data_IF_924472851178
#
_entry.id   IF_924472851178
#
_cell.length_a   1.000
_cell.length_b   1.000
_cell.length_c   1.000
_cell.angle_alpha   90.00
_cell.angle_beta   90.00
_cell.angle_gamma   90.00
#
_symmetry.space_group_name_H-M   'P 1'
#
loop_
_entity.id
_entity.type
_entity.pdbx_description
1 polymer ?
#
# COMPACT_ATOMS: atom_id res chain seq x y z
N UNK A 1 11.09 -6.91 20.85
CA UNK A 1 10.34 -6.16 21.90
C UNK A 1 9.03 -5.72 21.16
N UNK A 2 8.05 -5.94 21.75
CA UNK A 2 6.91 -5.10 21.49
C UNK A 2 6.53 -3.68 21.95
N UNK A 3 6.66 -3.07 21.19
CA UNK A 3 5.72 -1.23 21.82
C UNK A 3 5.19 -1.50 22.81
N UNK A 4 5.68 -0.74 23.78
CA UNK A 4 4.84 -0.59 25.23
C UNK A 4 3.68 0.47 25.11
N UNK A 5 3.74 1.17 24.10
CA UNK A 5 2.77 2.23 23.84
C UNK A 5 1.49 1.40 22.90
N UNK A 6 0.10 1.72 23.74
CA UNK A 6 -1.38 1.21 23.21
C UNK A 6 -1.21 1.71 21.30
N UNK A 7 -1.27 0.57 20.50
CA UNK A 7 -1.71 0.63 19.35
C UNK A 7 -2.93 1.79 18.52
N UNK A 8 -2.53 2.68 18.09
CA UNK A 8 -3.43 4.13 17.58
C UNK A 8 -4.53 3.28 16.96
N UNK A 9 -6.00 3.85 16.90
CA UNK A 9 -6.95 3.63 16.55
C UNK A 9 -7.33 3.68 14.81
N UNK A 10 -8.26 2.37 14.79
CA UNK A 10 -8.30 2.07 12.90
C UNK A 10 -8.33 3.40 12.32
N UNK A 11 -7.69 3.64 11.16
CA UNK A 11 -7.49 4.67 10.73
C UNK A 11 -7.11 6.48 11.34
N UNK A 12 -6.19 6.06 12.48
CA UNK A 12 -5.67 7.09 12.70
C UNK A 12 -4.55 7.49 12.07
N UNK A 13 -4.21 8.82 11.62
CA UNK A 13 -3.06 8.64 10.83
C UNK A 13 -1.55 8.90 12.07
N UNK A 14 -0.89 8.06 11.31
CA UNK A 14 0.37 8.00 12.01
C UNK A 14 1.72 8.58 11.20
N UNK A 15 1.50 9.17 10.67
CA UNK A 15 2.80 10.19 9.89
C UNK A 15 2.62 10.10 8.46
N UNK A 16 3.73 10.62 8.02
CA UNK A 16 4.12 10.43 6.62
C UNK A 16 5.56 10.20 5.89
N UNK A 17 5.36 9.28 4.79
CA UNK A 17 6.54 8.87 3.87
C UNK A 17 6.78 9.62 3.24
N UNK A 18 8.18 9.63 2.76
CA UNK A 18 8.65 10.60 1.37
C UNK A 18 7.51 10.92 0.20
N UNK A 19 7.55 12.06 0.00
CA UNK A 19 6.43 12.21 -0.76
C UNK A 19 4.96 12.66 -0.15
N UNK A 20 5.18 12.74 0.61
CA UNK A 20 3.66 13.25 1.53
C UNK A 20 2.75 12.32 1.71
N UNK A 21 3.00 10.97 1.67
CA UNK A 21 2.06 10.17 1.83
C UNK A 21 1.75 9.64 3.14
N UNK A 22 0.23 9.65 3.64
CA UNK A 22 -0.29 9.39 5.03
C UNK A 22 0.39 7.95 4.88
N UNK A 23 0.54 7.64 6.41
CA UNK A 23 0.53 6.26 6.95
C UNK A 23 -0.67 6.34 7.76
N UNK A 24 -1.14 5.04 7.94
CA UNK A 24 -2.36 4.87 8.56
C UNK A 24 -2.74 3.52 9.42
N UNK A 25 -3.40 4.00 10.86
CA UNK A 25 -3.38 2.73 11.78
C UNK A 25 -4.05 1.35 10.81
N UNK A 26 -3.82 0.53 10.91
CA UNK A 26 -4.48 -0.83 10.52
C UNK A 26 -5.13 -1.74 11.72
N UNK A 27 -5.52 -0.99 12.59
CA UNK A 27 -5.99 -1.86 13.94
C UNK A 27 -7.12 -2.28 13.95
N UNK A 28 -7.46 -3.32 13.03
CA UNK A 28 -8.90 -3.58 12.68
C UNK A 28 -9.82 -3.83 13.49
N UNK A 29 -9.19 -4.04 15.43
CA UNK A 29 -9.78 -4.53 16.17
C UNK A 29 -11.02 -3.00 17.32
N UNK A 30 -9.93 -2.05 16.95
CA UNK A 30 -10.50 -0.82 16.64
C UNK A 30 -11.42 0.10 15.70
N UNK A 31 -12.19 -0.47 14.86
CA UNK A 31 -12.74 -0.38 13.69
C UNK A 31 -14.28 -0.12 13.74
N UNK A 32 -14.75 1.06 14.09
CA UNK A 32 -16.18 1.48 14.00
C UNK A 32 -16.96 0.94 13.03
N UNK A 33 -17.44 -0.06 13.54
CA UNK A 33 -18.57 -0.93 12.21
C UNK A 33 -19.79 -0.19 12.04
N UNK A 34 -20.08 1.38 12.66
CA UNK A 34 -21.20 2.42 11.83
C UNK A 34 -20.60 2.60 10.68
N UNK A 35 -19.11 2.71 11.06
CA UNK A 35 -18.43 3.27 9.92
C UNK A 35 -17.87 2.40 8.58
N UNK A 36 -17.79 1.10 8.93
CA UNK A 36 -16.99 -0.15 8.60
C UNK A 36 -17.72 -0.95 8.54
N UNK A 37 -19.27 -1.12 7.87
CA UNK A 37 -20.38 -2.06 8.80
C UNK A 37 -20.17 -3.58 7.44
N UNK A 38 -19.06 -3.39 6.40
CA UNK A 38 -19.01 -4.24 5.45
C UNK A 38 -18.03 -4.00 4.50
N UNK A 39 -17.37 -5.36 4.32
CA UNK A 39 -16.14 -5.23 3.60
C UNK A 39 -15.85 -4.02 2.38
N UNK A 40 -16.70 -3.90 1.51
CA UNK A 40 -16.91 -2.49 0.97
C UNK A 40 -16.58 -1.46 1.20
N UNK A 41 -16.89 -0.86 2.43
CA UNK A 41 -16.17 0.19 3.36
C UNK A 41 -15.13 0.29 3.83
N UNK A 42 -14.13 -1.14 3.50
CA UNK A 42 -12.83 -0.92 3.82
C UNK A 42 -12.05 -0.65 2.85
N UNK A 43 -12.59 -0.43 1.30
CA UNK A 43 -12.24 -0.33 0.18
C UNK A 43 -11.32 1.34 0.44
N UNK A 44 -10.11 1.40 0.14
CA UNK A 44 -9.52 2.52 -0.32
C UNK A 44 -9.61 2.96 -1.51
N UNK A 45 -10.08 4.43 -2.36
CA UNK A 45 -9.66 4.64 -3.51
C UNK A 45 -9.32 5.83 -3.78
N UNK A 46 -8.42 6.12 -4.50
CA UNK A 46 -7.63 7.59 -4.52
C UNK A 46 -8.29 8.25 -6.39
N UNK A 47 -8.99 9.10 -6.58
CA UNK A 47 -8.76 9.42 -8.05
C UNK A 47 -9.46 8.15 -9.02
N UNK A 48 -10.83 7.40 -7.94
CA UNK A 48 -11.04 6.54 -8.81
C UNK A 48 -10.76 5.23 -8.51
N UNK A 49 -9.17 4.92 -8.37
CA UNK A 49 -8.17 4.24 -8.49
C UNK A 49 -8.57 3.12 -7.53
N UNK A 50 -9.02 1.76 -7.19
CA UNK A 50 -8.85 1.12 -6.02
C UNK A 50 -7.19 1.03 -5.62
N UNK A 51 -6.74 1.44 -4.87
CA UNK A 51 -5.80 1.31 -3.64
C UNK A 51 -5.61 0.08 -2.71
N UNK A 52 -6.74 -0.47 -2.52
CA UNK A 52 -6.51 -1.71 -1.70
C UNK A 52 -7.27 -1.54 -0.19
N UNK A 53 -7.33 -2.62 0.25
CA UNK A 53 -7.97 -2.36 1.80
C UNK A 53 -7.04 -1.62 2.46
N UNK A 54 -7.99 -0.69 3.08
CA UNK A 54 -7.95 0.45 4.37
C UNK A 54 -7.56 -0.62 5.29
N UNK A 55 -6.22 -0.59 5.97
CA UNK A 55 -4.94 0.66 5.81
C UNK A 55 -3.34 -0.52 5.54
N UNK A 56 -4.18 -1.67 4.94
CA UNK A 56 -3.24 -2.91 4.53
C UNK A 56 -2.14 -2.33 3.88
N UNK A 57 -1.05 -3.11 4.39
CA UNK A 57 0.70 -3.22 3.66
C UNK A 57 0.50 -3.08 1.97
N UNK A 58 -0.44 -3.61 1.27
CA UNK A 58 -1.06 -3.34 -0.11
C UNK A 58 -1.42 -2.16 -0.81
N UNK A 59 -2.05 -2.06 -0.09
CA UNK A 59 -2.99 -0.56 0.17
C UNK A 59 -2.16 0.44 -0.06
N UNK A 60 -1.30 1.02 1.38
CA UNK A 60 -0.05 1.92 1.50
C UNK A 60 1.29 1.83 0.27
N UNK A 61 1.50 0.38 -0.25
CA UNK A 61 2.48 0.49 -1.42
C UNK A 61 1.79 0.84 -2.75
N UNK A 62 0.59 0.42 -3.23
CA UNK A 62 0.26 0.75 -4.43
C UNK A 62 0.00 2.44 -4.48
N UNK A 63 -0.37 3.09 -3.28
CA UNK A 63 -1.19 4.19 -3.06
C UNK A 63 0.51 5.18 -3.04
N UNK A 64 1.07 4.92 -2.46
CA UNK A 64 2.23 5.36 -2.09
C UNK A 64 3.32 5.41 -3.92
N UNK A 65 3.28 4.42 -4.82
CA UNK A 65 3.56 4.21 -6.02
C UNK A 65 3.01 5.50 -6.93
N UNK A 66 2.02 4.98 -6.58
CA UNK A 66 0.93 5.99 -7.17
C UNK A 66 0.93 7.29 -7.31
N UNK A 67 1.08 7.99 -5.78
CA UNK A 67 1.28 9.54 -5.88
C UNK A 67 2.83 9.97 -6.04
N UNK A 68 3.75 9.30 -6.11
CA UNK A 68 5.64 9.39 -6.11
C UNK A 68 5.37 9.13 -7.67
N UNK A 69 5.49 8.39 -8.44
CA UNK A 69 5.41 7.63 -9.70
C UNK A 69 4.13 7.67 -10.58
N UNK A 70 3.44 8.15 -10.31
CA UNK A 70 2.12 7.74 -11.12
C UNK A 70 2.06 6.06 -11.38
N UNK A 71 2.27 5.23 -11.16
CA UNK A 71 2.52 3.71 -11.38
C UNK A 71 1.73 2.63 -10.67
N UNK A 72 0.83 1.76 -10.82
CA UNK A 72 0.48 1.07 -10.02
C UNK A 72 0.69 -0.34 -10.29
N UNK A 73 1.15 -1.46 -9.01
CA UNK A 73 0.73 -2.72 -9.74
C UNK A 73 -0.80 -3.40 -9.65
N UNK A 74 -1.04 -4.45 -10.31
CA UNK A 74 -1.85 -5.48 -10.41
C UNK A 74 -2.39 -5.72 -9.48
N UNK A 75 -3.87 -6.11 -8.99
CA UNK A 75 -4.60 -6.82 -8.19
C UNK A 75 -3.93 -8.33 -7.69
N UNK A 76 -3.49 -8.28 -6.25
CA UNK A 76 -2.88 -9.11 -5.26
C UNK A 76 -3.91 -10.11 -4.23
N UNK A 77 -4.02 -10.65 -4.21
CA UNK A 77 -4.36 -11.59 -3.04
C UNK A 77 -3.71 -11.74 -1.22
N UNK A 78 -1.97 -12.24 -1.69
CA UNK A 78 -1.24 -12.01 -0.67
C UNK A 78 -0.47 -11.03 -0.92
N UNK A 79 0.45 -9.71 0.41
CA UNK A 79 1.60 -9.13 0.10
C UNK A 79 2.87 -9.88 -1.19
N UNK A 80 3.22 -11.05 -0.60
CA UNK A 80 4.03 -11.45 -1.14
C UNK A 80 4.13 -11.81 -2.65
N UNK A 81 3.08 -11.82 -3.37
CA UNK A 81 2.49 -12.50 -4.81
C UNK A 81 3.52 -10.90 -5.20
N UNK A 82 3.35 -9.48 -4.20
CA UNK A 82 4.14 -8.78 -5.23
C UNK A 82 5.58 -9.25 -6.14
N UNK A 83 5.99 -10.09 -5.28
CA UNK A 83 7.85 -10.39 -5.43
C UNK A 83 7.07 -11.10 -6.85
N UNK A 84 6.66 -11.14 -7.50
CA UNK A 84 6.01 -12.28 -8.98
C UNK A 84 5.66 -11.41 -9.82
N UNK A 85 5.55 -10.27 -9.60
CA UNK A 85 5.00 -9.17 -10.35
C UNK A 85 6.52 -9.04 -11.46
N UNK A 86 5.76 -9.02 -13.11
CA UNK A 86 6.75 -8.16 -14.00
C UNK A 86 6.36 -6.98 -14.33
N UNK A 87 5.56 -6.63 -14.07
CA UNK A 87 5.49 -4.79 -14.74
C UNK A 87 4.82 -4.06 -13.74
N UNK A 88 4.64 -3.12 -14.26
CA UNK A 88 3.64 -1.84 -13.63
C UNK A 88 2.59 -1.02 -14.66
N UNK A 89 1.65 -0.73 -14.28
CA UNK A 89 0.72 0.11 -15.01
C UNK A 89 1.02 1.87 -14.56
N UNK A 90 1.57 2.61 -15.64
CA UNK A 90 1.44 3.56 -15.47
C UNK A 90 0.11 4.37 -15.70
N UNK A 91 -0.18 4.84 -15.04
CA UNK A 91 -1.52 5.32 -14.96
C UNK A 91 -1.67 6.58 -15.88
N UNK A 92 -0.85 7.51 -16.24
CA UNK A 92 -0.86 8.49 -17.55
C UNK A 92 -0.76 8.16 -18.61
N UNK A 93 0.15 7.05 -18.92
CA UNK A 93 0.40 6.42 -20.45
C UNK A 93 -0.38 5.43 -20.56
N UNK A 94 -0.99 5.08 -19.49
CA UNK A 94 -1.88 3.22 -19.78
C UNK A 94 -0.51 2.50 -20.15
N UNK A 95 0.36 2.42 -20.32
CA UNK A 95 1.71 1.66 -20.54
C UNK A 95 1.96 0.88 -19.46
N UNK A 96 2.46 -0.84 -19.39
CA UNK A 96 2.82 -1.55 -18.75
C UNK A 96 4.88 -1.00 -18.75
N UNK A 97 5.28 -1.09 -17.53
CA UNK A 97 6.78 -0.55 -17.79
C UNK A 97 7.18 -2.15 -16.93
N UNK A 98 8.22 -2.68 -16.82
CA UNK A 98 9.10 -3.77 -16.19
C UNK A 98 9.23 -3.44 -14.89
N UNK A 99 9.14 -4.71 -14.10
CA UNK A 99 9.07 -4.51 -13.02
C UNK A 99 10.25 -5.72 -12.66
N UNK A 100 11.62 -5.12 -12.38
CA UNK A 100 12.81 -6.39 -11.71
C UNK A 100 12.65 -6.80 -9.85
N UNK A 101 12.43 -8.13 -9.72
CA UNK A 101 12.83 -8.49 -8.55
C UNK A 101 14.08 -8.83 -8.27
N UNK A 102 14.49 -8.28 -6.68
CA UNK A 102 16.18 -8.54 -7.02
C UNK A 102 16.11 -9.68 -5.09
N UNK A 103 16.11 -10.32 -5.28
CA UNK A 103 16.34 -11.47 -4.00
C UNK A 103 17.05 -10.96 -2.95
N UNK A 104 16.32 -11.05 -1.33
CA UNK A 104 17.83 -10.46 -0.31
C UNK A 104 18.89 -11.45 -0.58
N UNK A 105 19.86 -10.44 -0.43
CA UNK A 105 21.45 -11.22 -0.68
C UNK A 105 22.20 -11.33 -1.67
N UNK A 106 21.15 -10.30 -3.17
CA UNK A 106 21.78 -10.01 -4.60
C UNK A 106 22.91 -9.47 -4.52
N UNK A 107 23.39 -9.20 -5.50
CA UNK A 107 24.48 -8.22 -5.93
C UNK A 107 23.74 -7.03 -6.20
N UNK A 108 23.08 -6.93 -6.28
CA UNK A 108 22.15 -5.24 -6.98
C UNK A 108 21.81 -4.93 -5.57
N UNK A 109 22.50 -4.06 -4.99
CA UNK A 109 21.64 -3.24 -3.96
C UNK A 109 20.19 -2.23 -3.85
N UNK A 110 19.40 -2.60 -2.59
CA UNK A 110 18.12 -1.79 -3.12
C UNK A 110 18.61 -0.50 -2.88
N UNK A 111 17.70 0.42 -3.71
CA UNK A 111 17.79 1.94 -3.96
C UNK A 111 16.38 2.09 -3.13
N UNK A 112 16.36 3.90 -2.85
CA UNK A 112 15.23 4.06 -2.07
C UNK A 112 14.07 4.20 -3.51
N UNK A 113 12.62 3.77 -2.80
CA UNK A 113 12.40 3.54 -3.86
C UNK A 113 11.69 5.14 -3.75
#
# INVERSE_FOLDING_TARGET
>A
MKSSAPASDFGTLLGYAPGNVAVYSSDYDTANESIYPNRSAFRSYLDGIYMGYKWQCVEFARRWMYLNHSYIFDDIAMAYDIFELRSVRDVNSQNRLPLNAFKNGAKHHPQVG
#
